data_IF_439903933495
#
_entry.id   IF_439903933495
#
_cell.length_a   1.000
_cell.length_b   1.000
_cell.length_c   1.000
_cell.angle_alpha   90.00
_cell.angle_beta   90.00
_cell.angle_gamma   90.00
#
_symmetry.space_group_name_H-M   'P 1'
#
loop_
_entity.id
_entity.type
_entity.pdbx_description
1 polymer ?
#
# COMPACT_ATOMS: atom_id res chain seq x y z
N UNK A 1 -10.82 2.31 1.31
CA UNK A 1 -10.77 1.44 0.22
C UNK A 1 -11.42 0.40 0.63
N UNK A 2 -11.54 -0.93 1.84
CA UNK A 2 -12.17 -1.67 2.52
C UNK A 2 -12.14 -2.85 1.32
N UNK A 3 -11.39 -2.84 0.58
CA UNK A 3 -10.77 -3.75 -0.28
C UNK A 3 -9.75 -4.72 -0.29
N UNK A 4 -10.52 -5.82 -0.83
CA UNK A 4 -10.38 -7.20 -0.63
C UNK A 4 -9.04 -7.60 -1.80
N UNK A 5 -7.67 -8.33 -1.96
CA UNK A 5 -6.94 -8.74 -3.23
C UNK A 5 -6.84 -10.33 -2.83
N UNK A 6 -6.91 -11.13 -3.53
CA UNK A 6 -6.54 -12.92 -3.67
C UNK A 6 -5.20 -12.77 -4.46
N UNK A 7 -3.75 -13.61 -3.93
CA UNK A 7 -2.69 -13.72 -4.65
C UNK A 7 -2.42 -15.20 -4.44
N UNK A 8 -2.79 -15.99 -5.59
CA UNK A 8 -2.31 -17.23 -5.36
C UNK A 8 -0.84 -17.01 -5.54
N UNK A 9 -0.26 -17.95 -4.37
CA UNK A 9 1.06 -18.11 -4.37
C UNK A 9 1.76 -18.84 -3.37
N UNK A 10 2.89 -20.19 -3.58
CA UNK A 10 2.96 -21.51 -2.94
C UNK A 10 3.67 -20.77 -1.82
N UNK A 11 4.47 -19.73 -1.94
CA UNK A 11 5.32 -19.32 -0.78
C UNK A 11 5.35 -18.08 -0.41
N UNK A 12 5.71 -17.38 0.85
CA UNK A 12 5.72 -15.59 0.69
C UNK A 12 7.05 -15.71 0.97
N UNK A 13 8.29 -16.41 1.02
CA UNK A 13 9.43 -15.91 0.93
C UNK A 13 9.98 -15.49 0.39
N UNK A 14 10.68 -14.11 0.83
CA UNK A 14 11.32 -13.29 -0.62
C UNK A 14 10.39 -12.17 -1.18
N UNK A 15 9.68 -12.39 -0.86
CA UNK A 15 8.27 -11.16 -1.52
C UNK A 15 8.09 -10.33 -0.25
N UNK A 16 7.49 -9.19 -1.44
CA UNK A 16 7.26 -7.84 -0.65
C UNK A 16 5.64 -7.38 -1.19
N UNK A 17 4.99 -6.87 -0.49
CA UNK A 17 3.70 -6.41 -0.77
C UNK A 17 3.71 -4.81 -1.27
N UNK A 18 3.56 -4.92 -2.57
CA UNK A 18 3.86 -3.14 -2.48
C UNK A 18 2.52 -2.53 -3.48
N UNK A 19 1.66 -1.65 -2.11
CA UNK A 19 0.69 -0.68 -2.53
C UNK A 19 1.00 0.34 -3.16
N UNK A 20 0.17 0.63 -4.57
CA UNK A 20 0.72 1.86 -5.12
C UNK A 20 -0.61 2.73 -4.97
N UNK A 21 -0.71 4.34 -4.75
CA UNK A 21 -1.93 5.06 -4.64
C UNK A 21 -1.83 5.95 -5.66
N UNK A 22 -2.51 5.75 -6.18
CA UNK A 22 -3.00 6.88 -7.37
C UNK A 22 -4.21 7.40 -7.08
N UNK A 23 -3.83 8.83 -8.59
CA UNK A 23 -4.92 9.67 -8.05
C UNK A 23 -5.41 9.60 -9.64
N UNK A 24 -6.94 9.70 -9.63
CA UNK A 24 -7.69 8.63 -11.14
C UNK A 24 -7.49 10.30 -11.60
N UNK A 25 -7.36 9.97 -13.25
CA UNK A 25 -7.40 11.25 -13.85
C UNK A 25 -8.17 10.37 -15.35
N UNK A 26 -9.33 10.75 -16.07
CA UNK A 26 -9.74 10.37 -17.37
C UNK A 26 -9.51 10.71 -18.61
N UNK A 27 -8.75 11.31 -18.51
CA UNK A 27 -8.47 12.56 -19.65
C UNK A 27 -6.55 12.21 -19.74
N UNK A 28 -5.76 11.81 -18.89
CA UNK A 28 -4.50 11.33 -19.15
C UNK A 28 -3.68 10.20 -18.26
N UNK A 29 -2.51 9.93 -18.29
CA UNK A 29 -1.92 8.91 -17.02
C UNK A 29 -2.22 9.48 -15.73
N UNK A 30 -3.00 8.49 -14.79
CA UNK A 30 -2.92 8.60 -13.71
C UNK A 30 -1.47 9.06 -12.36
N UNK A 31 -1.70 9.94 -11.83
CA UNK A 31 -0.75 10.57 -11.37
C UNK A 31 -0.41 9.80 -9.92
N UNK A 32 0.78 9.17 -10.06
CA UNK A 32 0.90 8.59 -8.51
C UNK A 32 1.68 9.16 -7.73
N UNK A 33 0.73 9.07 -6.66
CA UNK A 33 0.79 9.97 -5.39
C UNK A 33 1.88 9.18 -4.27
N UNK A 34 1.85 7.64 -4.32
CA UNK A 34 3.02 7.17 -3.49
C UNK A 34 2.68 5.85 -3.51
N UNK A 35 3.48 5.26 -2.27
CA UNK A 35 3.42 3.74 -2.30
C UNK A 35 3.38 3.17 -1.18
N UNK A 36 3.22 2.20 -0.55
CA UNK A 36 3.44 1.56 0.39
C UNK A 36 4.25 0.25 0.37
N UNK A 37 5.83 0.23 1.04
CA UNK A 37 6.12 -1.28 0.81
C UNK A 37 6.07 -2.49 2.03
N UNK A 38 5.88 -3.48 1.95
CA UNK A 38 5.95 -4.06 2.68
C UNK A 38 6.75 -5.69 2.79
N UNK A 39 7.70 -6.26 3.28
CA UNK A 39 8.41 -7.28 2.68
C UNK A 39 7.33 -8.27 3.69
N UNK A 40 7.35 -9.73 3.00
CA UNK A 40 6.51 -10.71 3.54
C UNK A 40 7.64 -11.69 4.03
N UNK A 41 7.04 -12.67 5.27
CA UNK A 41 6.45 -12.22 6.09
C UNK A 41 6.78 -11.26 6.70
N UNK A 42 5.84 -9.92 7.11
CA UNK A 42 5.88 -9.03 8.18
C UNK A 42 6.87 -8.90 8.94
N UNK A 43 7.79 -8.13 9.42
CA UNK A 43 8.68 -8.22 10.91
C UNK A 43 9.21 -10.15 11.14
N UNK A 44 9.54 -10.51 10.13
CA UNK A 44 9.70 -12.16 10.00
C UNK A 44 8.81 -13.03 10.66
N UNK A 45 7.49 -12.97 11.27
CA UNK A 45 6.91 -13.41 11.87
C UNK A 45 5.52 -14.37 10.58
N UNK A 46 5.40 -15.40 10.52
CA UNK A 46 4.67 -15.82 9.49
C UNK A 46 3.46 -15.54 9.62
N UNK A 47 2.87 -15.51 8.19
CA UNK A 47 1.59 -15.61 8.18
C UNK A 47 0.53 -16.58 8.68
N UNK A 48 -0.26 -16.81 9.37
CA UNK A 48 -1.44 -17.93 9.17
C UNK A 48 -2.74 -17.72 8.42
N UNK A 49 -3.74 -18.92 9.05
CA UNK A 49 -5.00 -17.95 8.28
C UNK A 49 -5.96 -17.03 9.41
N UNK A 50 -4.98 -16.71 10.53
CA UNK A 50 -5.30 -15.57 11.18
C UNK A 50 -4.94 -13.99 10.24
N UNK A 51 -5.98 -13.14 10.43
CA UNK A 51 -5.58 -11.50 10.43
C UNK A 51 -4.39 -11.08 11.30
N UNK A 52 -3.87 -10.32 10.39
CA UNK A 52 -2.84 -9.72 11.48
C UNK A 52 -3.15 -8.06 10.89
N UNK A 53 -3.45 -7.16 11.54
CA UNK A 53 -3.51 -5.72 10.83
C UNK A 53 -2.46 -4.90 11.61
N UNK A 54 -1.86 -4.00 10.48
CA UNK A 54 -0.93 -3.20 10.55
C UNK A 54 -0.68 -1.84 9.69
N UNK A 55 -0.67 -0.75 10.46
CA UNK A 55 -0.54 0.08 10.21
C UNK A 55 1.38 0.37 9.34
N UNK A 56 1.36 1.11 8.16
CA UNK A 56 2.49 1.36 7.50
C UNK A 56 2.71 2.70 6.84
N UNK A 57 3.90 3.58 6.84
CA UNK A 57 4.02 4.75 6.02
C UNK A 57 3.75 4.56 4.91
N UNK A 58 3.17 5.40 3.87
CA UNK A 58 3.25 5.58 2.62
C UNK A 58 4.32 6.52 2.73
N UNK A 59 5.00 6.05 1.55
CA UNK A 59 6.05 6.70 0.72
C UNK A 59 6.12 7.59 -0.66
N UNK A 60 6.43 8.74 -0.52
CA UNK A 60 6.59 9.86 -2.10
C UNK A 60 7.54 8.47 -3.06
N UNK A 61 7.31 8.92 -4.26
CA UNK A 61 8.33 8.36 -5.45
C UNK A 61 9.25 9.68 -5.21
N UNK A 62 10.62 8.59 -5.75
CA UNK A 62 11.81 9.27 -5.83
C UNK A 62 12.40 9.73 -4.30
N UNK A 63 11.95 9.42 -3.64
CA UNK A 63 12.37 9.85 -2.16
C UNK A 63 13.88 8.88 -1.67
N UNK A 64 13.47 7.85 -2.32
CA UNK A 64 15.11 6.55 -2.19
C UNK A 64 16.20 7.30 -2.74
N UNK A 65 17.06 7.80 -1.24
CA UNK A 65 18.74 8.49 -1.44
C UNK A 65 18.60 9.65 -1.07
N UNK A 66 17.59 10.64 -1.28
CA UNK A 66 17.90 11.89 -0.74
C UNK A 66 17.86 12.04 0.88
N UNK A 67 19.08 12.88 1.14
CA UNK A 67 19.47 13.22 1.92
C UNK A 67 18.76 13.76 3.45
N UNK A 68 17.43 13.95 2.88
CA UNK A 68 16.01 14.99 3.24
C UNK A 68 15.33 13.79 3.20
N UNK A 69 15.07 12.74 4.26
CA UNK A 69 14.11 11.94 4.39
C UNK A 69 12.75 12.71 4.31
N UNK A 70 12.18 12.81 3.02
CA UNK A 70 11.07 13.20 2.84
C UNK A 70 10.04 12.65 3.75
N UNK A 71 8.90 13.31 4.86
CA UNK A 71 8.25 13.20 6.00
C UNK A 71 7.20 12.17 4.81
N UNK A 72 6.81 10.67 5.78
CA UNK A 72 5.61 10.20 5.14
C UNK A 72 4.17 10.82 4.50
N UNK A 73 3.58 10.22 3.49
CA UNK A 73 2.40 10.93 3.18
C UNK A 73 1.30 11.03 3.87
N UNK A 74 1.59 9.66 4.57
CA UNK A 74 0.37 9.15 5.79
C UNK A 74 0.65 7.54 5.95
N UNK A 75 -0.40 7.16 6.57
CA UNK A 75 -0.32 5.76 6.57
C UNK A 75 -1.31 4.95 6.40
N UNK A 76 -0.65 3.62 5.57
CA UNK A 76 -1.81 2.92 5.46
C UNK A 76 -1.80 1.50 6.35
N UNK A 77 -3.74 1.28 6.44
CA UNK A 77 -3.49 0.35 7.11
C UNK A 77 -4.65 -1.51 6.13
N UNK A 78 -3.02 -2.12 7.03
CA UNK A 78 -3.53 -3.22 5.76
C UNK A 78 -3.68 -4.33 6.90
N UNK A 79 -4.35 -5.70 6.27
CA UNK A 79 -4.72 -6.56 7.33
C UNK A 79 -4.22 -7.88 5.95
N UNK A 80 -3.77 -8.84 6.43
CA UNK A 80 -2.87 -9.71 5.90
C UNK A 80 -3.20 -11.37 6.61
N UNK A 81 -3.49 -12.06 5.75
CA UNK A 81 -3.60 -13.59 6.58
C UNK A 81 -2.84 -14.18 5.15
N UNK A 82 -2.32 -15.71 5.71
CA UNK A 82 -1.76 -16.82 4.39
C UNK A 82 -2.15 -18.29 4.74
N UNK A 83 -3.35 -18.83 3.72
CA UNK A 83 -3.94 -19.99 3.76
C UNK A 83 -2.65 -20.84 3.27
N UNK A 84 -1.70 -21.20 3.71
CA UNK A 84 -0.31 -22.39 2.72
C UNK A 84 -1.32 -23.77 2.49
N UNK A 85 -2.23 -23.89 2.91
CA UNK A 85 -2.69 -25.34 2.10
C UNK A 85 -3.04 -25.20 0.63
N UNK A 86 -3.88 -24.11 0.62
CA UNK A 86 -4.34 -23.11 -0.28
C UNK A 86 -3.79 -22.30 -1.57
N UNK A 87 -2.23 -22.11 -0.92
CA UNK A 87 -1.62 -21.12 -1.48
C UNK A 87 -2.23 -19.76 -1.61
N UNK A 88 -2.49 -19.48 -0.94
CA UNK A 88 -3.31 -18.13 -0.36
C UNK A 88 -3.17 -17.09 -0.03
N UNK A 89 -2.33 -15.95 -0.18
CA UNK A 89 -2.36 -14.77 0.38
C UNK A 89 -3.75 -13.42 0.23
N UNK A 90 -3.83 -13.63 1.59
CA UNK A 90 -5.27 -12.46 1.20
C UNK A 90 -5.09 -10.74 2.16
N UNK A 91 -5.17 -9.85 1.45
CA UNK A 91 -4.49 -8.61 1.74
C UNK A 91 -5.82 -7.75 1.25
N UNK A 92 -5.77 -6.93 2.90
CA UNK A 92 -7.72 -6.41 3.07
C UNK A 92 -6.72 -4.93 3.15
N UNK A 93 -6.80 -3.86 1.92
CA UNK A 93 -6.44 -2.47 2.30
C UNK A 93 -7.76 -2.12 3.09
N UNK A 94 -7.23 -1.93 4.12
CA UNK A 94 -9.07 -0.86 4.68
C UNK A 94 -8.75 0.44 4.78
N UNK A 95 -8.20 1.19 5.18
CA UNK A 95 -8.08 2.72 4.88
C UNK A 95 -6.39 3.30 4.86
N UNK A 96 -6.18 4.80 4.17
CA UNK A 96 -5.22 5.77 4.68
C UNK A 96 -5.83 6.51 5.39
N UNK A 97 -4.87 7.17 6.31
CA UNK A 97 -5.02 8.65 7.44
C UNK A 97 -3.73 9.21 7.19
N UNK A 98 -4.50 10.45 7.47
CA UNK A 98 -3.74 11.85 7.71
C UNK A 98 -2.69 11.63 6.35
N UNK A 99 -3.53 11.37 5.00
CA UNK A 99 -2.84 11.95 3.54
C UNK A 99 -2.24 12.90 3.14
N UNK A 100 -1.53 13.25 3.07
CA UNK A 100 -0.88 15.13 2.80
C UNK A 100 -0.46 14.09 1.02
N UNK A 101 -1.49 14.93 0.16
CA UNK A 101 -1.71 15.43 -1.51
C UNK A 101 -1.18 16.71 -1.14
N UNK A 102 0.19 16.62 -1.97
CA UNK A 102 0.34 18.43 -2.45
C UNK A 102 0.06 18.37 -4.03
N UNK A 103 -1.55 19.48 -4.17
CA UNK A 103 -1.20 19.87 -5.31
C UNK A 103 -0.38 21.10 -5.47
N UNK A 104 0.52 20.64 -6.91
CA UNK A 104 0.96 21.66 -7.40
C UNK A 104 0.24 22.36 -8.22
N UNK A 105 -0.68 22.40 -8.38
CA UNK A 105 -1.95 23.38 -9.41
C UNK A 105 -3.11 23.82 -8.34
N UNK A 106 -3.25 24.50 -7.86
CA UNK A 106 -4.34 25.02 -6.48
C UNK A 106 -5.65 24.66 -7.43
N UNK A 107 -6.45 23.44 -7.06
CA UNK A 107 -7.68 23.61 -7.40
C UNK A 107 -7.76 21.85 -7.76
N UNK A 108 -7.84 21.16 -6.90
CA UNK A 108 -9.29 19.74 -6.88
C UNK A 108 -9.24 19.47 -5.55
N UNK A 109 -9.65 19.37 -4.44
CA UNK A 109 -9.63 18.62 -3.89
C UNK A 109 -10.43 17.25 -3.89
N UNK A 110 -8.90 16.00 -4.25
CA UNK A 110 -9.03 15.27 -4.95
C UNK A 110 -9.84 13.99 -3.96
N UNK A 111 -11.23 13.76 -4.70
CA UNK A 111 -12.08 12.74 -4.42
C UNK A 111 -11.29 11.17 -5.12
N UNK A 112 -10.76 11.42 -5.86
CA UNK A 112 -10.71 9.77 -6.59
C UNK A 112 -9.46 9.24 -6.26
N UNK A 113 -8.54 9.01 -5.01
CA UNK A 113 -7.87 8.26 -4.85
C UNK A 113 -7.90 6.83 -4.77
N UNK A 114 -7.14 6.00 -5.57
CA UNK A 114 -7.26 4.06 -5.15
C UNK A 114 -5.87 3.85 -5.23
N UNK A 115 -5.98 2.56 -5.20
CA UNK A 115 -4.90 1.76 -4.94
C UNK A 115 -4.80 0.25 -6.10
N UNK A 116 -3.43 0.41 -5.50
CA UNK A 116 -3.33 -0.70 -6.95
C UNK A 116 -2.58 -1.69 -6.45
#
# INVERSE_FOLDING_TARGET
FSEEFKFETPSLLGMTLEVLFYDFDPASKHRGLGYMRLPLPPNGEPLTETPITLMRPIHRYGAEGSVYRSDPLGELMVSLFYDSAAAKLTVIVVRAINLIIVEDTGGKESSDTYVK
#
